data_IF_454272245451
#
_entry.id   IF_454272245451
#
_cell.length_a   1.000
_cell.length_b   1.000
_cell.length_c   1.000
_cell.angle_alpha   90.00
_cell.angle_beta   90.00
_cell.angle_gamma   90.00
#
_symmetry.space_group_name_H-M   'P 1'
#
loop_
_entity.id
_entity.type
_entity.pdbx_description
1 polymer ?
#
# COMPACT_ATOMS: atom_id res chain seq x y z
N UNK A 1 -8.09 5.87 -6.32
CA UNK A 1 -8.78 5.25 -5.15
C UNK A 1 -9.99 4.48 -5.33
N UNK A 2 -10.81 4.83 -6.26
CA UNK A 2 -11.76 4.73 -6.22
C UNK A 2 -12.48 3.56 -7.00
N UNK A 3 -11.40 3.27 -8.52
CA UNK A 3 -11.48 2.48 -9.48
C UNK A 3 -11.18 0.76 -8.16
N UNK A 4 -10.56 1.07 -7.42
CA UNK A 4 -10.05 -0.32 -6.08
C UNK A 4 -10.86 -0.07 -5.08
N UNK A 5 -11.41 0.81 -4.44
CA UNK A 5 -12.44 1.15 -3.49
C UNK A 5 -13.79 0.16 -4.25
N UNK A 6 -14.28 -0.21 -5.49
CA UNK A 6 -15.28 -0.53 -6.38
C UNK A 6 -15.07 -2.01 -6.60
N UNK A 7 -13.77 -2.24 -6.95
CA UNK A 7 -13.12 -3.86 -7.13
C UNK A 7 -12.91 -4.85 -6.15
N UNK A 8 -11.85 -4.02 -4.93
CA UNK A 8 -11.66 -4.78 -4.26
C UNK A 8 -12.19 -5.61 -3.19
N UNK A 9 -13.90 -5.02 -2.83
CA UNK A 9 -15.23 -5.99 -2.23
C UNK A 9 -15.55 -6.70 -2.45
N UNK A 10 -15.38 -6.84 -3.90
CA UNK A 10 -16.17 -7.75 -5.01
C UNK A 10 -14.97 -9.40 -4.93
N UNK A 11 -13.66 -9.11 -3.94
CA UNK A 11 -12.72 -10.56 -3.74
C UNK A 11 -12.82 -10.28 -2.05
N UNK A 12 -13.45 -9.63 -1.22
CA UNK A 12 -13.46 -9.84 0.13
C UNK A 12 -12.70 -8.90 0.82
N UNK A 13 -12.18 -7.57 0.17
CA UNK A 13 -11.57 -7.05 0.89
C UNK A 13 -12.89 -5.76 1.68
N UNK A 14 -12.27 -5.65 2.67
CA UNK A 14 -12.70 -4.69 3.26
C UNK A 14 -12.28 -2.98 3.14
N UNK A 15 -12.58 -2.53 2.31
CA UNK A 15 -11.76 -0.96 2.40
C UNK A 15 -12.08 0.61 2.32
N UNK A 16 -11.39 1.17 3.08
CA UNK A 16 -11.28 2.39 3.58
C UNK A 16 -10.74 3.52 3.14
N UNK A 17 -11.27 4.81 2.76
CA UNK A 17 -10.45 5.44 1.83
C UNK A 17 -9.91 6.28 3.27
N UNK A 18 -8.45 6.81 3.27
CA UNK A 18 -8.25 7.66 4.47
C UNK A 18 -9.52 9.00 3.87
N UNK A 19 -9.90 9.52 4.76
CA UNK A 19 -10.84 10.69 4.62
C UNK A 19 -11.86 10.40 5.44
N UNK A 20 -12.68 9.00 4.88
CA UNK A 20 -13.83 8.96 6.01
C UNK A 20 -13.78 8.21 7.61
N UNK A 21 -14.38 8.79 8.04
CA UNK A 21 -14.32 8.38 9.72
C UNK A 21 -13.52 7.39 9.95
N UNK A 22 -12.59 7.41 10.62
CA UNK A 22 -11.55 6.21 10.88
C UNK A 22 -12.55 5.68 12.53
N UNK A 23 -13.39 5.10 12.21
CA UNK A 23 -14.05 4.32 13.41
C UNK A 23 -12.66 3.26 13.66
N UNK A 24 -12.78 2.88 15.21
CA UNK A 24 -11.37 2.29 15.40
C UNK A 24 -11.94 0.81 15.36
N UNK A 25 -11.47 -0.15 14.18
CA UNK A 25 -11.45 -1.66 13.74
C UNK A 25 -11.14 -1.83 14.31
N UNK A 26 -11.21 -2.98 15.23
CA UNK A 26 -10.30 -4.08 15.76
C UNK A 26 -9.36 -4.86 14.35
N UNK A 27 -8.14 -4.69 14.54
CA UNK A 27 -7.34 -5.45 13.25
C UNK A 27 -5.82 -6.26 13.79
N UNK A 28 -6.66 -6.88 15.19
CA UNK A 28 -5.73 -7.98 15.75
C UNK A 28 -5.90 -9.01 14.44
N UNK A 29 -4.63 -9.50 14.35
CA UNK A 29 -4.29 -10.57 13.28
C UNK A 29 -5.36 -10.81 12.06
N UNK A 30 -5.55 -9.27 11.74
CA UNK A 30 -5.87 -9.34 10.30
C UNK A 30 -4.63 -8.87 9.32
N UNK A 31 -5.11 -8.79 8.37
CA UNK A 31 -3.64 -8.79 7.09
C UNK A 31 -4.39 -7.05 6.76
N UNK A 32 -3.46 -6.22 7.00
CA UNK A 32 -3.63 -4.70 6.81
C UNK A 32 -3.10 -4.06 5.83
N UNK A 33 -3.41 -3.90 4.36
CA UNK A 33 -2.75 -3.00 3.48
C UNK A 33 -3.13 -1.69 3.34
N UNK A 34 -2.09 -0.76 3.47
CA UNK A 34 -2.20 0.44 2.57
C UNK A 34 -1.64 0.99 1.10
N UNK A 35 -2.45 1.60 0.26
CA UNK A 35 -2.50 1.55 -0.73
C UNK A 35 -2.49 3.01 -0.85
N UNK A 36 -1.08 3.50 -1.13
CA UNK A 36 -1.15 5.23 -1.26
C UNK A 36 -1.30 5.77 -2.78
N UNK A 37 -2.30 6.45 -3.10
CA UNK A 37 -2.81 6.74 -3.85
C UNK A 37 -3.10 8.20 -4.23
N UNK A 38 -2.24 8.98 -4.14
CA UNK A 38 -2.48 10.63 -3.48
C UNK A 38 -2.10 11.46 -5.09
N UNK A 39 -1.69 10.56 -6.40
CA UNK A 39 -1.83 11.26 -7.82
C UNK A 39 -0.45 12.31 -7.48
N UNK A 40 0.29 12.40 -6.31
CA UNK A 40 1.50 13.71 -6.59
C UNK A 40 1.43 14.04 -5.41
N UNK A 41 -0.17 14.29 -4.80
CA UNK A 41 -0.54 15.40 -3.85
C UNK A 41 0.07 14.91 -2.44
N UNK A 42 1.22 15.43 -1.64
CA UNK A 42 1.37 15.59 -0.59
C UNK A 42 1.86 13.86 -0.17
N UNK A 43 2.40 13.27 -1.59
CA UNK A 43 3.10 11.91 -1.47
C UNK A 43 3.95 11.57 -0.06
N UNK A 44 5.03 12.39 0.62
CA UNK A 44 5.56 12.42 1.47
C UNK A 44 4.76 11.59 3.21
N UNK A 45 3.84 13.18 2.93
CA UNK A 45 3.26 12.77 4.30
C UNK A 45 2.30 11.22 4.35
N UNK A 46 1.49 11.44 3.41
CA UNK A 46 0.59 10.26 3.11
C UNK A 46 1.59 8.91 3.15
N UNK A 47 2.73 8.99 2.96
CA UNK A 47 3.91 7.58 2.92
C UNK A 47 4.47 7.55 4.60
N UNK A 48 4.50 8.69 5.01
CA UNK A 48 4.55 8.89 6.67
C UNK A 48 3.64 7.88 7.41
N UNK A 49 2.28 8.45 6.73
CA UNK A 49 1.44 8.29 7.85
C UNK A 49 0.79 7.00 7.79
N UNK A 50 1.14 6.37 6.91
CA UNK A 50 0.68 4.72 6.13
C UNK A 50 2.11 4.13 6.68
N UNK A 51 3.45 3.90 6.99
CA UNK A 51 4.53 3.47 7.79
C UNK A 51 3.57 3.84 9.38
N UNK A 52 3.01 4.63 9.72
CA UNK A 52 3.49 5.16 11.30
C UNK A 52 1.87 4.34 11.97
N UNK A 53 0.96 3.97 10.75
CA UNK A 53 0.16 3.27 10.90
C UNK A 53 0.06 1.54 11.47
N UNK A 54 1.29 1.29 11.31
CA UNK A 54 1.96 -0.03 11.31
C UNK A 54 1.10 -1.20 10.26
N UNK A 55 1.08 -0.71 8.94
CA UNK A 55 0.21 -2.25 8.03
C UNK A 55 1.19 -3.26 7.78
N UNK A 56 0.36 -4.79 7.70
CA UNK A 56 1.19 -5.50 7.16
C UNK A 56 2.11 -5.39 5.92
N UNK A 57 1.25 -4.04 5.05
CA UNK A 57 2.02 -3.75 3.70
C UNK A 57 1.44 -2.64 3.39
N UNK A 58 2.79 -1.90 2.35
CA UNK A 58 2.15 -0.64 2.26
C UNK A 58 2.49 -0.95 0.65
N UNK A 59 1.71 -0.75 -0.47
CA UNK A 59 2.13 -0.11 -1.80
C UNK A 59 2.10 1.46 -2.18
N UNK A 60 2.95 1.84 -3.07
CA UNK A 60 2.97 3.38 -3.55
C UNK A 60 2.44 3.41 -4.86
N UNK A 61 1.52 4.36 -5.45
CA UNK A 61 1.01 4.16 -6.59
C UNK A 61 1.80 5.14 -7.28
N UNK A 62 2.96 5.06 -7.48
CA UNK A 62 4.01 6.42 -7.98
C UNK A 62 5.51 5.74 -8.73
N UNK A 63 6.13 6.27 -9.76
CA UNK A 63 7.01 5.63 -10.50
C UNK A 63 8.08 5.05 -9.35
N UNK A 64 9.09 4.19 -10.02
CA UNK A 64 10.12 3.81 -9.35
C UNK A 64 11.05 5.04 -8.51
N UNK A 65 11.55 5.94 -9.74
CA UNK A 65 12.29 6.99 -9.96
C UNK A 65 11.43 8.17 -8.77
N UNK A 66 10.15 8.15 -8.87
CA UNK A 66 9.79 9.51 -7.64
C UNK A 66 9.82 8.81 -6.24
N UNK A 67 9.15 7.05 -6.27
CA UNK A 67 9.66 6.74 -4.81
C UNK A 67 11.26 6.77 -4.44
N UNK A 68 12.03 6.58 -5.32
CA UNK A 68 13.21 7.21 -4.63
C UNK A 68 13.94 7.91 -4.10
N UNK A 69 12.91 9.13 -4.85
CA UNK A 69 13.15 10.39 -4.27
C UNK A 69 12.82 10.84 -2.88
N UNK A 70 11.43 10.39 -2.54
CA UNK A 70 10.21 10.36 -1.71
C UNK A 70 11.59 9.30 -0.29
N UNK A 71 12.29 8.48 -0.72
CA UNK A 71 12.98 7.67 0.49
C UNK A 71 14.02 8.32 1.01
N UNK A 72 14.79 8.96 0.08
CA UNK A 72 15.97 9.89 0.53
C UNK A 72 14.72 10.89 2.23
N UNK A 73 14.06 11.43 1.48
CA UNK A 73 13.15 12.54 2.32
C UNK A 73 12.22 11.77 3.51
N UNK A 74 12.14 10.47 3.34
CA UNK A 74 11.07 9.82 4.68
C UNK A 74 12.60 9.40 5.42
N UNK A 75 13.62 9.08 4.97
CA UNK A 75 15.13 8.92 6.00
C UNK A 75 15.53 10.65 6.75
N UNK A 76 15.42 11.43 6.16
CA UNK A 76 15.87 12.62 6.49
C UNK A 76 14.91 12.70 7.75
N UNK A 77 13.18 12.82 7.57
CA UNK A 77 12.43 12.69 8.54
C UNK A 77 12.16 11.90 9.67
N UNK A 78 13.62 11.05 9.91
CA UNK A 78 13.88 9.98 10.78
C UNK A 78 12.62 8.66 10.52
N UNK A 79 12.36 8.45 9.39
CA UNK A 79 11.98 6.94 9.63
C UNK A 79 12.99 6.08 9.20
N UNK A 80 12.76 5.09 10.10
CA UNK A 80 13.97 4.00 9.59
C UNK A 80 14.06 3.48 8.30
N UNK A 81 15.40 3.21 7.65
CA UNK A 81 15.18 2.32 6.59
C UNK A 81 14.33 0.39 6.26
N UNK A 82 14.63 0.10 7.78
CA UNK A 82 14.10 -1.20 7.69
C UNK A 82 12.28 -0.92 7.50
N UNK A 83 11.74 0.44 7.68
CA UNK A 83 10.07 0.69 7.20
C UNK A 83 9.96 1.17 5.77
N UNK A 84 11.17 1.69 5.59
CA UNK A 84 11.03 2.16 4.04
C UNK A 84 11.20 0.44 3.15
N UNK A 85 11.91 0.29 3.59
CA UNK A 85 12.24 -0.99 2.49
C UNK A 85 11.26 -1.98 2.07
N UNK A 86 10.12 -2.14 3.33
CA UNK A 86 9.06 -2.40 3.35
C UNK A 86 7.25 -2.01 2.07
N UNK A 87 8.11 -0.76 1.98
CA UNK A 87 7.10 -0.33 0.84
C UNK A 87 7.63 -0.42 -0.64
N UNK A 88 6.06 -1.33 -1.39
CA UNK A 88 6.67 -1.70 -2.51
C UNK A 88 6.07 -0.60 -3.45
N UNK A 89 7.07 -0.09 -4.57
CA UNK A 89 6.76 0.94 -5.44
C UNK A 89 7.51 0.46 -6.58
N UNK A 90 6.70 0.49 -8.00
CA UNK A 90 5.35 0.99 -8.18
C UNK A 90 3.74 0.01 -7.69
N UNK A 91 3.31 0.58 -7.03
CA UNK A 91 1.88 -0.41 -6.90
C UNK A 91 1.02 -1.03 -8.07
N UNK A 92 0.88 -2.23 -7.83
CA UNK A 92 0.67 -3.34 -8.73
C UNK A 92 1.32 -4.34 -9.86
N UNK A 93 0.85 -5.30 -9.73
CA UNK A 93 1.47 -6.14 -10.97
C UNK A 93 1.81 -5.59 -12.37
N UNK A 94 3.28 -6.04 -13.00
CA UNK A 94 3.37 -5.45 -14.14
C UNK A 94 2.39 -5.84 -15.45
N UNK A 95 1.72 -5.54 -15.60
CA UNK A 95 0.53 -6.05 -16.74
C UNK A 95 0.06 -5.01 -17.51
N UNK A 96 1.18 -4.14 -17.97
CA UNK A 96 0.65 -3.29 -19.04
C UNK A 96 -0.19 -1.98 -18.62
N UNK A 97 -0.70 -1.84 -17.85
CA UNK A 97 -1.97 -1.27 -16.58
C UNK A 97 -1.70 0.47 -17.47
N UNK A 98 -2.73 0.94 -17.96
CA UNK A 98 -2.56 2.76 -18.39
C UNK A 98 -4.01 3.08 -17.61
N UNK A 99 -5.38 2.52 -18.32
CA UNK A 99 -6.85 3.34 -17.20
C UNK A 99 -6.51 2.66 -15.79
N UNK A 100 -7.40 3.91 -15.18
CA UNK A 100 -7.55 3.54 -13.32
C UNK A 100 -8.21 1.97 -13.07
N UNK A 101 -9.20 1.74 -14.08
CA UNK A 101 -9.45 0.60 -13.82
C UNK A 101 -8.45 -0.79 -13.81
N UNK A 102 -7.47 -0.62 -15.34
CA UNK A 102 -6.25 -1.55 -15.11
C UNK A 102 -5.69 -1.31 -13.89
N UNK A 103 -4.99 0.09 -13.58
CA UNK A 103 -4.26 0.19 -12.78
C UNK A 103 -4.66 -0.79 -11.43
N UNK A 104 -6.23 -0.45 -10.95
CA UNK A 104 -7.14 -0.96 -10.12
C UNK A 104 -6.75 -2.58 -10.16
N UNK A 105 -7.30 -3.58 -11.03
CA UNK A 105 -6.88 -4.68 -11.09
C UNK A 105 -5.51 -5.31 -10.92
N UNK A 106 -4.20 -4.68 -11.18
CA UNK A 106 -2.98 -5.03 -11.08
C UNK A 106 -2.65 -4.44 -9.80
N UNK A 107 -2.99 -3.62 -9.36
CA UNK A 107 -3.24 -3.17 -7.78
C UNK A 107 -3.58 -4.42 -6.84
N UNK A 108 -4.80 -4.91 -7.28
CA UNK A 108 -5.78 -5.98 -6.63
C UNK A 108 -4.88 -7.52 -6.89
N UNK A 109 -4.79 -7.61 -7.78
CA UNK A 109 -3.30 -8.87 -8.05
C UNK A 109 -2.51 -8.91 -7.18
N UNK A 110 -1.73 -7.80 -7.58
CA UNK A 110 -0.85 -7.93 -5.88
C UNK A 110 -1.21 -7.98 -4.66
N UNK A 111 -2.56 -7.70 -4.03
CA UNK A 111 -3.00 -7.43 -2.81
C UNK A 111 -3.57 -9.32 -2.79
N UNK A 112 -4.04 -9.80 -3.45
CA UNK A 112 -3.93 -11.12 -3.80
C UNK A 112 -2.86 -12.08 -3.56
N UNK A 113 -2.04 -12.02 -3.88
CA UNK A 113 -0.44 -11.81 -3.77
C UNK A 113 -0.12 -12.31 -2.19
N UNK A 114 -0.27 -10.72 -1.91
CA UNK A 114 -0.10 -10.52 -0.35
C UNK A 114 -0.99 -11.22 0.41
N UNK A 115 -2.36 -11.61 0.60
CA UNK A 115 -2.70 -12.08 1.01
C UNK A 115 -2.45 -13.56 1.26
N UNK A 116 -2.30 -14.39 -0.02
CA UNK A 116 -1.86 -15.60 0.22
C UNK A 116 -0.50 -15.64 0.43
N UNK A 117 0.45 -15.04 1.14
CA UNK A 117 1.64 -15.15 1.37
C UNK A 117 1.29 -15.26 3.07
N UNK A 118 0.77 -13.89 2.98
CA UNK A 118 0.47 -13.49 4.64
C UNK A 118 -0.48 -14.99 5.38
N UNK A 119 -1.65 -16.15 4.99
CA UNK A 119 -2.09 -17.20 5.42
C UNK A 119 -1.12 -18.18 5.33
N UNK A 120 0.15 -18.29 4.45
CA UNK A 120 0.79 -19.20 4.31
C UNK A 120 2.41 -19.30 5.61
N UNK A 121 2.28 -18.07 6.49
CA UNK A 121 3.08 -17.84 7.56
C UNK A 121 4.35 -17.34 6.66
N UNK A 122 4.37 -16.61 5.30
CA UNK A 122 5.33 -16.30 4.25
C UNK A 122 5.67 -14.75 4.45
N UNK A 123 5.13 -14.71 5.40
CA UNK A 123 5.91 -12.75 5.86
C UNK A 123 7.10 -13.04 6.41
N UNK A 124 8.04 -13.24 5.36
CA UNK A 124 9.75 -12.82 5.73
C UNK A 124 10.87 -12.64 6.79
N UNK A 125 11.04 -14.17 7.13
CA UNK A 125 11.54 -13.62 8.58
C UNK A 125 13.19 -13.48 7.44
N UNK A 126 13.28 -11.93 7.91
CA UNK A 126 14.53 -11.50 7.45
C UNK A 126 15.01 -9.90 8.98
N UNK A 127 15.99 -10.61 10.13
CA UNK A 127 16.78 -10.23 10.77
C UNK A 127 17.88 -9.89 9.62
#
# INVERSE_FOLDING_TARGET
>A
AQALKKLAPQFGWLVRIANDDLEETNTSNKLVVVVVATQGNNDLKALSDAINSNPTFVSFVGSKRKFSSLKAKLAENGLADSYIRKIKAPAGLDIGAVTPEEISLSILAELLQVRKNFRNGIHDKSN
#
